data_IF_607765713608
#
_entry.id   IF_607765713608
#
_cell.length_a   1.000
_cell.length_b   1.000
_cell.length_c   1.000
_cell.angle_alpha   90.00
_cell.angle_beta   90.00
_cell.angle_gamma   90.00
#
_symmetry.space_group_name_H-M   'P 1'
#
loop_
_entity.id
_entity.type
_entity.pdbx_description
1 polymer ?
#
# COMPACT_ATOMS: atom_id res chain seq x y z
N UNK A 1 -24.34 38.40 -12.94
CA UNK A 1 -23.22 37.47 -12.40
C UNK A 1 -21.75 38.40 -12.46
N UNK A 2 -21.14 38.72 -10.82
CA UNK A 2 -20.18 39.65 -10.92
C UNK A 2 -19.17 38.20 -10.57
N UNK A 3 -18.10 38.88 -11.52
CA UNK A 3 -16.85 37.81 -11.93
C UNK A 3 -15.79 38.85 -11.38
N UNK A 4 -14.50 38.12 -10.82
CA UNK A 4 -13.09 38.99 -10.78
C UNK A 4 -11.94 38.65 -11.81
N UNK A 5 -11.80 40.07 -12.00
CA UNK A 5 -10.94 39.90 -13.13
C UNK A 5 -9.44 40.21 -12.13
N UNK A 6 -8.39 39.22 -12.41
CA UNK A 6 -7.09 39.33 -11.37
C UNK A 6 -6.14 40.57 -12.52
N UNK A 7 -5.48 41.92 -11.76
CA UNK A 7 -4.75 43.07 -12.41
C UNK A 7 -3.80 42.22 -13.10
N UNK A 8 -2.90 41.44 -12.55
CA UNK A 8 -1.92 40.78 -13.30
C UNK A 8 -2.12 39.41 -13.88
N UNK A 9 -3.42 38.92 -13.89
CA UNK A 9 -3.79 38.18 -14.58
C UNK A 9 -3.78 37.40 -15.62
N UNK A 10 -4.09 36.26 -16.37
CA UNK A 10 -3.74 36.03 -17.87
C UNK A 10 -4.74 36.66 -18.33
N UNK A 11 -6.31 36.22 -18.17
CA UNK A 11 -7.46 37.27 -18.85
C UNK A 11 -7.26 38.75 -19.09
N UNK A 12 -6.81 39.34 -17.74
CA UNK A 12 -6.48 40.96 -18.08
C UNK A 12 -4.89 41.27 -18.83
N UNK A 13 -4.31 40.41 -18.76
CA UNK A 13 -3.02 41.34 -19.81
C UNK A 13 -3.18 40.43 -20.90
N UNK A 14 -3.71 39.59 -21.59
CA UNK A 14 -3.58 38.91 -22.51
C UNK A 14 -5.05 38.59 -23.51
N UNK A 15 -5.95 38.31 -22.42
CA UNK A 15 -7.38 37.93 -23.41
C UNK A 15 -8.26 39.58 -23.61
N UNK A 16 -8.17 39.75 -22.40
CA UNK A 16 -8.93 41.59 -22.70
C UNK A 16 -8.98 42.36 -23.53
N UNK A 17 -7.42 42.21 -23.40
CA UNK A 17 -6.64 43.46 -25.02
C UNK A 17 -6.52 43.27 -25.96
N UNK A 18 -6.18 41.90 -26.21
CA UNK A 18 -6.95 41.36 -27.90
C UNK A 18 -7.72 40.89 -28.15
N UNK A 19 -8.80 40.41 -27.28
CA UNK A 19 -10.30 40.08 -28.16
C UNK A 19 -10.92 41.82 -27.80
N UNK A 20 -10.63 42.37 -26.85
CA UNK A 20 -11.84 43.61 -26.82
C UNK A 20 -11.25 44.73 -26.22
N UNK A 21 -9.65 44.64 -26.31
CA UNK A 21 -9.05 45.92 -26.38
C UNK A 21 -8.91 46.46 -25.31
N UNK A 22 -8.97 46.35 -24.25
CA UNK A 22 -8.96 46.84 -22.85
C UNK A 22 -8.07 46.00 -21.64
N UNK A 23 -7.60 46.84 -21.00
CA UNK A 23 -6.71 46.54 -19.15
C UNK A 23 -7.35 46.96 -18.23
N UNK A 24 -7.39 46.46 -16.99
CA UNK A 24 -7.40 47.12 -16.05
C UNK A 24 -5.95 47.20 -15.23
N UNK A 25 -5.90 48.83 -14.37
CA UNK A 25 -4.71 48.36 -14.08
C UNK A 25 -4.34 47.75 -12.81
N UNK A 26 -5.84 47.85 -12.35
CA UNK A 26 -5.51 47.04 -10.78
C UNK A 26 -7.08 45.98 -10.73
N UNK A 27 -7.11 45.07 -10.07
CA UNK A 27 -8.01 43.71 -9.90
C UNK A 27 -9.22 44.10 -9.58
N UNK A 28 -10.14 44.40 -10.49
CA UNK A 28 -11.54 44.59 -10.48
C UNK A 28 -12.69 43.60 -10.49
N UNK A 29 -13.90 43.80 -10.38
CA UNK A 29 -14.93 43.37 -10.72
C UNK A 29 -15.50 43.67 -12.24
N UNK A 30 -15.98 42.08 -12.64
CA UNK A 30 -16.57 42.89 -14.15
C UNK A 30 -18.30 42.00 -14.01
N UNK A 31 -19.41 42.92 -14.34
CA UNK A 31 -20.32 42.25 -14.31
C UNK A 31 -20.49 41.63 -15.79
N UNK A 32 -21.29 40.35 -15.60
CA UNK A 32 -21.31 39.35 -16.41
C UNK A 32 -22.72 39.19 -16.57
N UNK A 33 -23.73 39.66 -17.61
CA UNK A 33 -25.05 39.64 -18.10
C UNK A 33 -25.52 38.40 -18.99
N UNK A 34 -27.16 38.23 -18.86
CA UNK A 34 -26.84 37.28 -20.40
C UNK A 34 -26.47 35.80 -19.97
N UNK A 35 -26.00 35.58 -18.83
CA UNK A 35 -24.94 34.22 -18.75
C UNK A 35 -25.98 32.77 -19.14
N UNK A 36 -25.13 32.25 -20.05
CA UNK A 36 -26.00 31.09 -20.64
C UNK A 36 -24.52 29.59 -20.72
N UNK A 37 -24.90 28.64 -21.27
CA UNK A 37 -24.17 27.58 -21.98
C UNK A 37 -23.12 27.33 -20.36
N UNK A 38 -23.24 27.56 -18.86
CA UNK A 38 -22.75 26.99 -17.67
C UNK A 38 -22.33 25.57 -18.08
N UNK A 39 -21.20 25.27 -18.33
CA UNK A 39 -20.44 23.78 -18.33
C UNK A 39 -20.74 23.06 -16.58
N UNK A 40 -20.02 21.86 -16.53
CA UNK A 40 -19.79 21.21 -15.60
C UNK A 40 -18.17 21.65 -14.95
N UNK A 41 -18.09 21.49 -14.19
CA UNK A 41 -16.74 21.96 -13.01
C UNK A 41 -15.97 20.87 -13.78
N UNK A 42 -14.64 21.29 -14.20
CA UNK A 42 -13.46 20.06 -14.44
C UNK A 42 -12.19 21.35 -13.90
N UNK A 43 -11.33 20.53 -13.42
CA UNK A 43 -9.90 21.00 -12.82
C UNK A 43 -10.54 22.55 -12.59
N UNK A 44 -11.19 22.37 -11.31
CA UNK A 44 -11.79 24.05 -10.76
C UNK A 44 -12.10 24.61 -11.54
N UNK A 45 -12.48 24.80 -12.66
CA UNK A 45 -12.45 25.48 -13.81
C UNK A 45 -14.11 25.38 -14.16
N UNK A 46 -14.90 25.89 -14.37
CA UNK A 46 -16.29 26.25 -15.57
C UNK A 46 -16.51 27.61 -16.99
N UNK A 47 -16.93 27.12 -17.71
CA UNK A 47 -16.87 28.03 -18.57
C UNK A 47 -18.76 28.21 -18.90
N UNK A 48 -18.70 29.78 -18.88
CA UNK A 48 -19.91 30.55 -19.54
C UNK A 48 -19.94 31.02 -19.96
N UNK A 49 -21.12 31.10 -21.14
CA UNK A 49 -21.40 32.20 -22.33
C UNK A 49 -22.01 33.26 -21.63
N UNK A 50 -21.17 34.60 -21.61
CA UNK A 50 -22.19 36.00 -20.81
C UNK A 50 -21.91 37.19 -22.16
N UNK A 51 -22.72 37.94 -21.61
CA UNK A 51 -22.12 39.43 -22.29
C UNK A 51 -21.67 40.24 -21.13
N UNK A 52 -20.47 41.14 -21.42
CA UNK A 52 -20.57 42.49 -20.32
C UNK A 52 -20.60 43.94 -21.75
N UNK A 53 -20.07 44.89 -20.14
CA UNK A 53 -20.17 46.53 -20.60
C UNK A 53 -18.50 46.61 -20.82
N UNK A 54 -17.91 46.69 -22.15
CA UNK A 54 -16.86 47.05 -22.05
C UNK A 54 -15.94 48.39 -21.66
N UNK A 55 -15.35 48.14 -20.60
CA UNK A 55 -15.15 49.88 -19.81
C UNK A 55 -14.60 50.94 -20.64
N UNK A 56 -13.77 50.99 -21.45
CA UNK A 56 -13.38 51.89 -22.50
C UNK A 56 -14.37 52.07 -23.56
N UNK A 57 -15.19 51.22 -23.96
CA UNK A 57 -15.81 51.56 -24.78
C UNK A 57 -17.66 51.66 -24.99
N UNK A 58 -17.95 51.09 -23.56
CA UNK A 58 -19.13 50.81 -23.30
C UNK A 58 -19.91 50.37 -23.87
N UNK A 59 -19.78 49.67 -24.90
CA UNK A 59 -20.27 48.64 -25.52
C UNK A 59 -20.91 47.35 -25.07
N UNK A 60 -22.30 46.72 -25.46
CA UNK A 60 -22.18 45.57 -24.72
C UNK A 60 -21.52 44.23 -25.49
N UNK A 61 -20.40 43.96 -25.08
CA UNK A 61 -19.77 42.88 -26.19
C UNK A 61 -20.02 41.51 -25.35
N UNK A 62 -19.77 40.59 -26.03
CA UNK A 62 -20.62 38.44 -25.48
C UNK A 62 -18.76 38.27 -25.63
N UNK A 63 -18.63 37.02 -24.36
CA UNK A 63 -17.55 36.21 -24.71
C UNK A 63 -18.02 35.23 -23.94
N UNK A 64 -17.14 34.25 -24.39
CA UNK A 64 -16.89 32.92 -23.55
C UNK A 64 -16.01 32.93 -22.35
N UNK A 65 -16.28 33.00 -21.44
CA UNK A 65 -15.65 33.36 -19.83
C UNK A 65 -15.27 31.59 -19.60
N UNK A 66 -13.87 31.79 -19.29
CA UNK A 66 -12.80 29.98 -18.33
C UNK A 66 -13.38 31.13 -17.11
N UNK A 67 -13.86 30.57 -16.09
CA UNK A 67 -13.64 30.75 -14.51
C UNK A 67 -13.39 30.02 -13.86
N UNK A 68 -12.12 30.36 -12.75
CA UNK A 68 -12.68 29.47 -11.32
C UNK A 68 -13.74 29.24 -10.90
N UNK A 69 -13.86 27.85 -10.10
CA UNK A 69 -14.43 27.84 -8.80
C UNK A 69 -14.42 27.62 -7.62
N UNK A 70 -13.79 29.51 -7.51
CA UNK A 70 -13.93 29.92 -6.36
C UNK A 70 -14.64 31.16 -5.79
N UNK A 71 -14.53 31.47 -4.69
CA UNK A 71 -16.13 32.04 -3.81
C UNK A 71 -16.55 33.53 -4.65
N UNK A 72 -15.05 33.26 -5.73
CA UNK A 72 -15.67 35.28 -6.04
C UNK A 72 -15.82 34.71 -7.83
N UNK A 73 -15.81 33.84 -8.60
CA UNK A 73 -16.01 33.36 -9.95
C UNK A 73 -14.82 34.17 -10.94
N UNK A 74 -13.26 33.82 -10.31
CA UNK A 74 -12.35 34.40 -11.15
C UNK A 74 -12.19 33.91 -12.31
N UNK A 75 -11.78 35.43 -13.20
CA UNK A 75 -11.74 35.42 -14.60
C UNK A 75 -10.11 34.33 -15.32
N UNK A 76 -9.95 33.46 -15.57
CA UNK A 76 -8.80 32.72 -16.31
C UNK A 76 -8.39 33.42 -17.25
N UNK A 77 -9.41 33.00 -18.10
CA UNK A 77 -9.65 33.59 -19.64
C UNK A 77 -10.46 34.12 -20.16
N UNK A 78 -10.44 34.54 -21.25
CA UNK A 78 -12.37 35.22 -22.09
C UNK A 78 -11.64 34.86 -23.73
N UNK A 79 -12.67 34.36 -24.21
CA UNK A 79 -12.69 33.72 -25.83
C UNK A 79 -13.41 34.93 -26.68
N UNK A 80 -13.50 34.90 -27.72
CA UNK A 80 -14.32 35.26 -28.54
C UNK A 80 -15.46 34.60 -28.94
N UNK A 81 -17.17 34.87 -28.57
CA UNK A 81 -18.03 34.40 -28.57
C UNK A 81 -18.42 33.52 -30.51
N UNK A 82 -18.72 32.26 -29.56
CA UNK A 82 -19.01 31.18 -30.30
C UNK A 82 -17.60 30.69 -31.47
N UNK A 83 -16.30 30.46 -30.94
CA UNK A 83 -15.25 30.35 -31.79
C UNK A 83 -14.85 28.64 -30.97
N UNK A 84 -14.39 28.15 -32.00
CA UNK A 84 -13.50 26.56 -31.11
C UNK A 84 -12.61 26.96 -29.83
N UNK A 85 -12.95 25.87 -29.22
CA UNK A 85 -12.50 25.56 -28.38
C UNK A 85 -10.86 25.93 -28.26
N UNK A 86 -10.64 24.36 -29.20
CA UNK A 86 -8.69 24.28 -30.07
C UNK A 86 -7.94 25.28 -29.81
N UNK A 87 -9.02 25.68 -31.25
CA UNK A 87 -7.92 27.00 -31.91
C UNK A 87 -7.86 28.22 -30.81
N UNK A 88 -8.57 28.50 -30.13
CA UNK A 88 -8.83 29.45 -28.92
C UNK A 88 -7.86 29.44 -28.41
N UNK A 89 -7.91 28.01 -27.26
CA UNK A 89 -7.18 27.57 -26.48
C UNK A 89 -5.34 27.92 -26.58
N UNK A 90 -5.34 27.30 -28.05
CA UNK A 90 -3.99 27.35 -28.77
C UNK A 90 -3.44 28.71 -28.68
N UNK A 91 -4.46 29.43 -29.20
CA UNK A 91 -3.98 31.13 -29.49
C UNK A 91 -3.63 32.09 -27.94
N UNK A 92 -4.43 31.90 -27.28
CA UNK A 92 -4.52 31.91 -26.08
C UNK A 92 -2.87 32.05 -24.97
N UNK A 93 -2.54 30.27 -24.93
CA UNK A 93 -1.36 30.06 -24.53
C UNK A 93 -0.51 30.61 -25.65
N UNK A 94 -0.29 30.83 -26.47
CA UNK A 94 0.54 31.35 -27.73
C UNK A 94 1.02 33.06 -27.40
N UNK A 95 0.06 33.44 -27.13
CA UNK A 95 0.24 35.29 -26.94
C UNK A 95 0.61 35.65 -25.50
N UNK A 96 0.00 34.45 -24.33
CA UNK A 96 0.64 34.66 -22.79
C UNK A 96 1.85 34.16 -22.77
N UNK A 97 2.62 33.20 -23.48
CA UNK A 97 4.18 32.44 -23.52
C UNK A 97 4.93 33.62 -23.91
N UNK A 98 4.35 34.50 -25.58
CA UNK A 98 5.25 34.99 -25.56
C UNK A 98 5.03 36.49 -24.82
N UNK A 99 4.05 36.97 -24.61
CA UNK A 99 3.94 37.71 -23.59
C UNK A 99 4.87 37.86 -22.25
N UNK A 100 5.09 36.57 -21.28
CA UNK A 100 6.16 36.41 -20.54
C UNK A 100 7.26 36.11 -20.73
N UNK A 101 7.61 35.84 -22.07
CA UNK A 101 8.95 35.76 -22.74
C UNK A 101 9.31 37.17 -23.02
N UNK A 102 8.49 38.08 -22.86
CA UNK A 102 8.91 39.50 -23.11
C UNK A 102 8.72 39.75 -25.32
N UNK A 103 8.33 39.19 -25.62
CA UNK A 103 7.96 39.30 -27.24
C UNK A 103 7.13 40.14 -27.62
N UNK A 104 6.09 40.13 -27.02
CA UNK A 104 4.73 41.31 -26.63
C UNK A 104 4.40 41.93 -25.59
N UNK A 105 3.88 43.01 -25.79
CA UNK A 105 3.36 43.79 -24.64
C UNK A 105 1.64 43.46 -24.49
N UNK A 106 1.46 44.19 -23.67
CA UNK A 106 -0.19 44.20 -23.59
C UNK A 106 -0.55 45.78 -24.72
N UNK A 107 0.29 46.08 -24.81
CA UNK A 107 0.21 47.57 -25.47
C UNK A 107 -0.21 46.66 -26.92
N UNK A 108 0.83 45.49 -27.20
CA UNK A 108 1.24 45.09 -28.75
C UNK A 108 -0.12 44.38 -29.36
N UNK A 109 -0.89 43.83 -27.69
CA UNK A 109 -2.29 42.93 -28.45
C UNK A 109 -2.86 44.33 -28.21
N UNK A 110 -3.29 45.37 -27.70
CA UNK A 110 -4.46 46.15 -27.87
C UNK A 110 -4.19 46.55 -29.17
N UNK A 111 -2.95 46.88 -29.65
CA UNK A 111 -2.95 46.79 -31.55
C UNK A 111 -3.47 46.04 -32.62
N UNK A 112 -2.84 45.06 -32.13
CA UNK A 112 -3.32 43.59 -32.73
C UNK A 112 -5.06 44.07 -33.01
N UNK A 113 -5.83 43.81 -31.56
CA UNK A 113 -7.22 44.14 -31.74
C UNK A 113 -7.40 45.35 -32.76
N UNK A 114 -6.98 46.29 -32.44
CA UNK A 114 -7.62 47.50 -33.22
C UNK A 114 -7.13 47.41 -34.19
N UNK A 115 -6.33 46.34 -35.24
CA UNK A 115 -5.75 45.85 -36.22
C UNK A 115 -6.90 44.98 -36.73
N UNK A 116 -7.41 44.03 -36.04
CA UNK A 116 -8.39 43.21 -36.39
C UNK A 116 -7.94 42.12 -36.53
N UNK A 117 -6.60 41.73 -35.97
CA UNK A 117 -5.97 40.18 -35.67
C UNK A 117 -6.76 39.53 -34.79
N UNK A 118 -7.16 38.42 -34.98
CA UNK A 118 -8.40 37.67 -34.74
C UNK A 118 -7.99 35.98 -34.66
N UNK A 119 -6.83 35.25 -35.57
CA UNK A 119 -6.37 34.00 -35.76
C UNK A 119 -4.95 34.29 -35.31
N UNK A 120 -4.48 32.58 -35.18
CA UNK A 120 -3.15 32.76 -35.33
C UNK A 120 -2.02 32.54 -36.06
N UNK A 121 -2.99 32.91 -37.16
CA UNK A 121 -2.07 33.08 -38.55
C UNK A 121 -1.83 34.21 -38.63
N UNK A 122 -2.70 35.18 -38.66
CA UNK A 122 -2.33 36.27 -38.54
C UNK A 122 -1.64 37.14 -37.34
N UNK A 123 -1.76 36.61 -36.51
CA UNK A 123 -0.69 36.74 -35.28
C UNK A 123 0.83 36.52 -35.80
N UNK A 124 1.30 35.50 -36.44
CA UNK A 124 2.71 35.09 -36.92
C UNK A 124 3.13 36.04 -38.21
N UNK A 125 1.70 36.33 -38.85
CA UNK A 125 2.36 37.41 -40.05
C UNK A 125 2.38 38.94 -39.18
N UNK A 126 1.71 39.18 -38.11
CA UNK A 126 2.04 40.23 -37.39
C UNK A 126 3.34 40.34 -36.27
N UNK A 127 3.67 38.60 -36.32
CA UNK A 127 5.29 39.18 -35.40
C UNK A 127 6.24 38.96 -36.93
N UNK A 128 5.84 38.58 -37.96
CA UNK A 128 6.83 38.71 -39.22
C UNK A 128 7.38 39.57 -39.51
N UNK A 129 6.31 40.73 -39.93
CA UNK A 129 6.44 42.09 -40.11
C UNK A 129 7.20 42.98 -39.25
N UNK A 130 7.14 42.75 -37.84
CA UNK A 130 7.60 43.56 -36.68
C UNK A 130 9.13 43.63 -36.21
N UNK A 131 9.57 42.15 -36.84
CA UNK A 131 10.53 41.66 -36.36
C UNK A 131 11.93 41.26 -37.47
N UNK A 132 11.40 41.98 -38.80
CA UNK A 132 11.65 41.16 -40.02
C UNK A 132 12.83 40.93 -39.91
N UNK A 133 14.27 41.23 -39.87
CA UNK A 133 15.67 40.86 -40.17
C UNK A 133 16.40 40.89 -39.69
N UNK A 134 16.76 41.36 -38.37
CA UNK A 134 18.03 41.04 -37.14
C UNK A 134 17.26 39.92 -36.33
N UNK A 135 15.97 39.97 -35.89
CA UNK A 135 15.76 39.15 -34.51
C UNK A 135 15.08 38.19 -34.76
N UNK A 136 14.64 37.68 -36.36
CA UNK A 136 14.64 36.57 -37.04
C UNK A 136 15.51 35.45 -37.48
N UNK A 137 16.74 36.27 -37.60
CA UNK A 137 18.09 35.37 -37.48
C UNK A 137 18.85 35.24 -36.41
N UNK A 138 18.49 36.12 -35.17
CA UNK A 138 19.14 35.41 -33.78
C UNK A 138 17.81 34.74 -33.11
N UNK A 139 16.60 34.60 -33.46
CA UNK A 139 15.72 34.03 -33.39
C UNK A 139 15.75 32.63 -33.64
N UNK A 140 16.09 32.16 -34.96
CA UNK A 140 16.08 31.04 -35.73
C UNK A 140 17.58 30.43 -35.26
N UNK A 141 18.62 31.12 -34.89
CA UNK A 141 20.01 30.61 -34.43
C UNK A 141 19.81 30.25 -33.18
N UNK A 142 19.07 30.87 -32.05
CA UNK A 142 18.66 30.47 -30.67
C UNK A 142 17.82 29.08 -30.18
N UNK A 143 16.63 29.02 -31.66
CA UNK A 143 15.62 27.60 -31.84
C UNK A 143 16.72 26.43 -32.65
N UNK A 144 17.90 26.67 -33.62
CA UNK A 144 18.72 25.93 -34.17
C UNK A 144 19.35 25.05 -32.71
N UNK A 145 19.67 26.40 -31.86
CA UNK A 145 20.61 25.42 -30.90
C UNK A 145 20.28 24.74 -29.83
N UNK A 146 18.81 25.50 -29.71
CA UNK A 146 17.91 24.57 -28.70
C UNK A 146 17.27 23.39 -29.54
N UNK A 147 17.01 23.16 -30.54
CA UNK A 147 16.87 22.21 -31.62
C UNK A 147 18.34 20.77 -31.22
N UNK A 148 19.03 21.34 -31.58
CA UNK A 148 20.41 20.69 -31.62
C UNK A 148 20.37 20.27 -30.24
N UNK A 149 20.18 20.98 -28.80
CA UNK A 149 20.51 20.32 -27.31
C UNK A 149 19.29 19.36 -27.21
N UNK A 150 18.27 19.73 -27.59
CA UNK A 150 16.99 18.36 -27.84
C UNK A 150 17.14 17.36 -28.45
N UNK A 151 17.75 17.76 -29.75
CA UNK A 151 18.34 15.93 -30.17
C UNK A 151 19.56 15.59 -29.37
N UNK A 152 20.37 16.31 -29.24
CA UNK A 152 21.59 15.43 -27.91
C UNK A 152 20.34 14.98 -26.78
N UNK A 153 19.98 15.85 -26.49
CA UNK A 153 18.91 14.96 -25.23
C UNK A 153 18.53 13.91 -25.27
N UNK A 154 17.36 14.05 -26.70
CA UNK A 154 16.71 12.78 -27.22
C UNK A 154 17.59 11.71 -27.67
N UNK A 155 18.88 11.59 -28.09
CA UNK A 155 19.88 10.68 -28.42
C UNK A 155 20.48 9.49 -27.20
N UNK A 156 20.47 10.72 -25.68
CA UNK A 156 21.17 10.27 -24.51
C UNK A 156 19.79 9.27 -24.00
N UNK A 157 18.61 10.38 -23.86
CA UNK A 157 17.66 9.44 -23.33
C UNK A 157 16.99 7.99 -24.26
N UNK A 158 17.37 8.22 -25.66
CA UNK A 158 17.44 6.86 -26.14
C UNK A 158 18.50 5.73 -26.19
N UNK A 159 19.57 6.14 -25.86
CA UNK A 159 20.86 5.27 -25.39
C UNK A 159 20.27 4.71 -23.69
N UNK A 160 20.01 5.48 -22.88
CA UNK A 160 19.21 5.17 -21.59
C UNK A 160 18.05 4.05 -21.71
N UNK A 161 17.14 4.22 -22.63
CA UNK A 161 16.23 3.68 -22.51
C UNK A 161 16.45 2.05 -23.12
N UNK A 162 17.69 2.25 -24.03
CA UNK A 162 17.89 0.79 -24.50
C UNK A 162 18.63 0.14 -23.49
N UNK A 163 19.54 0.49 -22.80
CA UNK A 163 20.11 0.17 -21.46
C UNK A 163 19.40 -0.71 -20.60
N UNK A 164 18.35 0.01 -20.37
CA UNK A 164 17.14 -0.09 -19.24
C UNK A 164 16.61 -1.41 -19.55
N UNK A 165 16.37 -1.14 -21.07
CA UNK A 165 15.76 -2.54 -21.49
C UNK A 165 16.07 -3.38 -21.56
N UNK A 166 17.85 -3.70 -21.78
CA UNK A 166 18.32 -4.94 -21.82
C UNK A 166 18.35 -5.46 -20.20
N UNK A 167 18.73 -4.39 -19.22
CA UNK A 167 18.74 -4.61 -17.78
C UNK A 167 17.36 -5.69 -17.36
N UNK A 168 15.80 -4.48 -18.09
CA UNK A 168 14.40 -5.31 -17.71
C UNK A 168 14.64 -6.72 -18.29
N UNK A 169 14.80 -7.02 -19.67
CA UNK A 169 14.91 -8.50 -20.10
C UNK A 169 16.09 -9.28 -19.63
N UNK A 170 16.71 -8.97 -18.99
CA UNK A 170 17.87 -10.27 -17.89
C UNK A 170 17.45 -10.07 -16.96
N UNK A 171 16.71 -9.84 -16.50
CA UNK A 171 15.84 -9.51 -15.08
C UNK A 171 14.48 -10.20 -15.14
N UNK A 172 13.75 -10.08 -16.02
CA UNK A 172 12.66 -10.88 -16.76
C UNK A 172 13.07 -12.53 -16.83
N UNK A 173 14.41 -12.95 -17.25
CA UNK A 173 15.16 -14.19 -17.33
C UNK A 173 15.28 -14.81 -16.34
N UNK A 174 16.19 -14.06 -15.45
CA UNK A 174 16.06 -14.18 -13.84
C UNK A 174 14.96 -14.84 -13.00
N UNK A 175 13.63 -14.10 -12.93
CA UNK A 175 12.91 -14.58 -12.59
C UNK A 175 12.13 -15.62 -13.21
N UNK A 176 12.05 -15.73 -13.96
CA UNK A 176 11.20 -16.87 -15.06
C UNK A 176 11.96 -18.41 -14.58
N UNK A 177 13.46 -18.09 -14.16
CA UNK A 177 14.20 -19.07 -13.89
C UNK A 177 14.07 -19.40 -12.80
N UNK A 178 14.13 -18.38 -11.83
CA UNK A 178 13.45 -18.56 -10.17
C UNK A 178 12.12 -19.50 -9.79
N UNK A 179 11.14 -18.73 -11.43
CA UNK A 179 9.48 -19.19 -11.13
C UNK A 179 9.73 -20.48 -11.76
N UNK A 180 10.73 -21.42 -12.35
CA UNK A 180 10.97 -22.46 -12.14
C UNK A 180 11.29 -23.64 -11.15
N UNK A 181 12.64 -23.27 -10.87
CA UNK A 181 12.67 -23.89 -9.86
C UNK A 181 12.06 -23.60 -8.25
N UNK A 182 11.17 -22.74 -8.43
CA UNK A 182 9.92 -22.79 -7.44
C UNK A 182 8.80 -23.89 -7.73
N UNK A 183 8.58 -23.73 -9.29
CA UNK A 183 7.07 -24.89 -9.69
C UNK A 183 7.81 -26.34 -9.23
N UNK A 184 9.32 -26.40 -9.61
CA UNK A 184 10.00 -27.90 -9.34
C UNK A 184 9.88 -28.02 -7.47
N UNK A 185 10.15 -27.19 -6.80
CA UNK A 185 10.14 -26.92 -5.16
C UNK A 185 8.97 -27.08 -4.74
N UNK A 186 7.87 -26.95 -5.05
CA UNK A 186 6.39 -26.89 -5.18
C UNK A 186 6.20 -28.32 -5.50
N UNK A 187 6.11 -29.20 -6.63
CA UNK A 187 5.92 -30.44 -7.16
C UNK A 187 6.64 -31.26 -6.04
N UNK A 188 8.46 -31.32 -5.92
CA UNK A 188 8.84 -31.89 -5.17
C UNK A 188 7.80 -32.45 -3.86
N UNK A 189 7.44 -31.18 -2.72
CA UNK A 189 6.75 -31.38 -1.55
C UNK A 189 5.32 -31.87 -1.88
N UNK A 190 4.89 -31.83 -2.87
CA UNK A 190 3.91 -32.49 -2.77
C UNK A 190 3.16 -34.00 -2.93
N UNK A 191 4.13 -34.69 -3.04
CA UNK A 191 4.49 -35.86 -3.49
C UNK A 191 5.03 -36.78 -2.16
N UNK A 192 5.82 -36.14 -1.31
CA UNK A 192 6.65 -35.97 -0.20
C UNK A 192 5.78 -35.85 1.09
N UNK A 193 4.58 -35.73 0.87
CA UNK A 193 3.99 -35.38 2.37
C UNK A 193 2.72 -37.05 2.24
N UNK A 194 2.48 -37.58 2.71
CA UNK A 194 1.59 -38.48 3.16
C UNK A 194 0.01 -38.11 3.46
N UNK A 195 -0.50 -37.73 2.77
CA UNK A 195 -1.73 -37.11 2.52
C UNK A 195 -3.08 -37.71 3.36
N UNK A 196 -2.80 -39.05 3.84
CA UNK A 196 -3.75 -39.94 4.62
C UNK A 196 -3.62 -39.05 6.06
N UNK A 197 -5.51 -38.70 5.91
CA UNK A 197 -5.25 -38.05 7.25
C UNK A 197 -5.39 -38.23 8.82
N UNK A 198 -3.52 -38.74 9.35
CA UNK A 198 -3.71 -38.95 10.38
C UNK A 198 -1.94 -38.43 10.43
N UNK A 199 -1.23 -37.51 9.20
CA UNK A 199 -0.17 -36.99 9.15
C UNK A 199 1.23 -37.65 10.07
N UNK A 200 0.77 -38.80 10.30
CA UNK A 200 1.48 -39.22 12.08
C UNK A 200 1.56 -38.57 13.19
N UNK A 201 2.68 -39.25 13.83
CA UNK A 201 2.65 -38.90 15.66
C UNK A 201 3.98 -37.31 15.05
N UNK A 202 3.63 -36.33 14.92
CA UNK A 202 4.77 -35.34 15.67
C UNK A 202 5.77 -35.58 16.41
N UNK A 203 6.63 -35.76 16.01
CA UNK A 203 8.06 -36.22 17.44
C UNK A 203 8.08 -34.75 18.12
N UNK A 204 7.85 -34.48 19.30
CA UNK A 204 7.98 -33.05 20.48
C UNK A 204 9.57 -33.02 19.80
N UNK A 205 9.29 -31.15 19.98
CA UNK A 205 10.67 -30.81 19.64
C UNK A 205 10.83 -30.09 18.12
N UNK A 206 12.25 -29.00 18.04
CA UNK A 206 12.67 -28.94 16.69
C UNK A 206 13.91 -29.13 16.42
N UNK A 207 14.68 -29.23 15.33
CA UNK A 207 15.58 -30.02 14.87
C UNK A 207 16.18 -29.61 13.53
N UNK A 208 17.55 -29.08 13.48
CA UNK A 208 18.45 -28.70 12.38
C UNK A 208 18.85 -29.70 11.53
N UNK A 209 18.10 -29.66 10.35
CA UNK A 209 19.00 -30.96 9.86
C UNK A 209 20.25 -30.59 9.08
N UNK A 210 21.08 -31.56 9.12
CA UNK A 210 22.43 -31.35 9.26
C UNK A 210 22.75 -32.32 7.53
N UNK A 211 22.77 -33.85 7.25
CA UNK A 211 22.19 -33.78 6.35
C UNK A 211 21.76 -34.94 5.69
N UNK A 212 21.72 -35.15 4.58
CA UNK A 212 20.88 -36.44 3.75
C UNK A 212 21.63 -37.19 2.98
N UNK A 213 21.03 -38.63 3.25
CA UNK A 213 21.62 -39.81 2.59
C UNK A 213 21.27 -40.48 2.34
N UNK A 214 22.26 -41.75 1.32
CA UNK A 214 21.27 -43.12 1.60
C UNK A 214 21.64 -43.93 1.81
N UNK A 215 21.04 -45.15 2.25
CA UNK A 215 21.12 -46.16 2.58
C UNK A 215 20.61 -47.70 3.04
N UNK A 216 21.07 -48.23 3.19
CA UNK A 216 19.22 -49.14 3.67
C UNK A 216 19.50 -50.03 5.38
N UNK A 217 17.75 -49.79 5.41
CA UNK A 217 17.59 -50.05 6.97
C UNK A 217 15.99 -50.69 6.36
N UNK A 218 15.65 -51.51 7.82
CA UNK A 218 14.21 -51.93 7.49
C UNK A 218 14.69 -53.55 7.69
N UNK A 219 13.23 -54.23 7.77
CA UNK A 219 13.32 -55.76 7.80
C UNK A 219 14.16 -56.23 6.82
N UNK A 220 14.09 -56.41 5.24
CA UNK A 220 14.56 -56.76 4.61
C UNK A 220 15.85 -56.10 3.82
N UNK A 221 16.56 -55.20 4.65
CA UNK A 221 17.36 -54.19 4.04
C UNK A 221 17.49 -53.22 3.15
N UNK A 222 16.08 -53.13 3.00
CA UNK A 222 15.27 -51.55 1.43
C UNK A 222 16.03 -50.34 1.65
N UNK A 223 16.36 -49.89 0.28
CA UNK A 223 16.83 -48.74 0.79
C UNK A 223 16.24 -47.62 1.26
N UNK A 224 16.84 -46.71 1.88
CA UNK A 224 16.45 -45.67 2.95
C UNK A 224 16.94 -44.43 3.16
N UNK A 225 16.15 -43.49 3.08
CA UNK A 225 16.47 -41.92 3.06
C UNK A 225 17.13 -42.05 4.62
N UNK A 226 18.49 -41.72 4.80
CA UNK A 226 18.74 -40.71 5.99
C UNK A 226 18.87 -39.54 5.97
N UNK A 227 18.30 -39.11 7.11
CA UNK A 227 18.41 -37.70 7.69
C UNK A 227 18.95 -37.44 8.69
N UNK A 228 19.94 -36.44 9.07
CA UNK A 228 20.57 -36.19 10.43
C UNK A 228 20.33 -35.53 10.72
N UNK A 229 19.75 -35.05 12.05
CA UNK A 229 18.96 -33.99 13.00
C UNK A 229 20.03 -33.76 13.77
N UNK A 230 19.81 -32.15 14.06
CA UNK A 230 20.82 -31.50 15.24
C UNK A 230 19.72 -31.17 16.60
N UNK A 231 19.41 -31.52 17.78
CA UNK A 231 18.43 -30.61 18.47
C UNK A 231 18.95 -29.69 18.97
N UNK A 232 17.88 -28.51 19.44
CA UNK A 232 18.53 -27.17 20.56
C UNK A 232 19.68 -27.57 21.35
N UNK A 233 20.28 -28.55 22.10
CA UNK A 233 21.32 -28.92 23.34
C UNK A 233 22.63 -29.20 21.93
N UNK A 234 22.43 -29.38 20.67
CA UNK A 234 23.32 -29.70 20.29
C UNK A 234 23.90 -31.47 19.80
N UNK A 235 22.63 -31.86 20.54
CA UNK A 235 22.97 -33.63 20.17
C UNK A 235 22.05 -33.97 19.00
N UNK A 236 23.33 -34.96 18.24
CA UNK A 236 22.76 -35.08 17.06
C UNK A 236 22.35 -36.63 16.50
N UNK A 237 21.38 -37.04 16.07
CA UNK A 237 20.80 -37.77 15.63
C UNK A 237 20.12 -38.87 14.28
N UNK A 238 19.98 -39.49 14.02
CA UNK A 238 19.82 -39.99 12.80
C UNK A 238 18.09 -40.52 12.75
N UNK A 239 17.34 -39.87 11.31
CA UNK A 239 15.98 -40.89 11.45
C UNK A 239 15.92 -41.40 9.74
N UNK A 240 14.92 -42.27 9.50
CA UNK A 240 14.74 -42.98 8.34
C UNK A 240 13.59 -43.00 7.64
N UNK A 241 13.50 -43.56 6.74
CA UNK A 241 12.28 -43.24 5.68
C UNK A 241 12.62 -44.37 4.54
N UNK A 242 12.16 -45.44 4.75
CA UNK A 242 12.36 -46.66 3.27
C UNK A 242 11.26 -47.18 2.60
N UNK A 243 10.37 -46.14 2.70
CA UNK A 243 8.87 -46.33 2.19
C UNK A 243 9.24 -46.07 0.74
N UNK A 244 8.86 -47.44 -0.60
CA UNK A 244 9.38 -47.25 -1.66
C UNK A 244 8.65 -46.34 -2.51
N UNK A 245 7.49 -45.76 -2.45
CA UNK A 245 6.14 -44.50 -3.00
C UNK A 245 6.82 -43.14 -2.23
N UNK A 246 7.04 -42.32 -3.06
CA UNK A 246 7.65 -41.25 -2.85
C UNK A 246 9.15 -40.94 -2.05
N UNK A 247 9.86 -42.23 -2.16
CA UNK A 247 11.19 -42.16 -1.83
C UNK A 247 11.94 -41.43 -2.23
N UNK A 248 11.91 -40.94 -3.28
CA UNK A 248 13.10 -40.15 -4.28
C UNK A 248 12.42 -38.63 -3.52
N UNK A 249 11.08 -38.61 -3.77
CA UNK A 249 10.05 -37.08 -3.19
C UNK A 249 10.89 -37.06 -1.89
N UNK A 250 10.72 -37.72 -1.08
CA UNK A 250 11.35 -37.39 0.23
C UNK A 250 12.69 -37.24 0.53
N UNK A 251 13.37 -37.62 -0.32
CA UNK A 251 15.24 -37.68 -0.08
C UNK A 251 15.35 -36.24 -0.72
N UNK A 252 14.91 -36.05 -2.01
CA UNK A 252 14.50 -34.55 -2.20
C UNK A 252 14.56 -33.32 -1.43
N UNK A 253 12.89 -33.60 -0.66
CA UNK A 253 12.50 -33.03 -0.06
C UNK A 253 13.58 -32.51 1.45
N UNK A 254 14.17 -33.69 1.82
CA UNK A 254 15.24 -33.42 3.34
C UNK A 254 16.05 -32.64 2.63
N UNK A 255 17.09 -32.73 1.20
CA UNK A 255 18.42 -32.69 1.14
C UNK A 255 17.77 -30.97 0.49
N UNK A 256 16.27 -30.42 0.58
CA UNK A 256 16.14 -28.57 0.12
C UNK A 256 16.34 -28.31 1.39
N UNK A 257 15.96 -28.90 2.61
CA UNK A 257 15.75 -28.55 3.64
C UNK A 257 16.96 -28.76 4.34
N UNK A 258 17.80 -29.17 3.88
CA UNK A 258 19.51 -28.99 4.47
C UNK A 258 19.67 -27.36 5.20
N UNK A 259 20.13 -27.54 6.64
CA UNK A 259 20.27 -26.09 6.97
C UNK A 259 19.01 -26.18 7.93
N UNK A 260 17.75 -26.03 7.29
CA UNK A 260 16.39 -25.55 7.71
C UNK A 260 16.31 -26.47 9.10
N UNK A 261 15.68 -25.57 10.23
CA UNK A 261 14.85 -25.75 11.67
C UNK A 261 13.44 -26.28 11.22
N UNK A 262 13.37 -27.77 11.28
CA UNK A 262 12.44 -28.47 11.00
C UNK A 262 11.43 -29.35 12.43
N UNK A 263 10.61 -29.51 11.88
CA UNK A 263 9.81 -30.81 12.66
C UNK A 263 9.82 -31.85 12.05
N UNK A 264 9.41 -33.07 12.49
CA UNK A 264 9.20 -34.63 11.79
C UNK A 264 8.02 -35.42 12.83
N UNK A 265 7.58 -35.83 11.77
CA UNK A 265 6.28 -37.21 12.32
C UNK A 265 6.63 -38.53 12.51
N UNK A 266 6.34 -39.27 13.41
CA UNK A 266 6.97 -40.89 13.14
C UNK A 266 5.12 -41.85 12.60
N UNK A 267 5.57 -42.72 12.03
CA UNK A 267 3.97 -43.37 11.99
C UNK A 267 3.91 -44.07 13.40
N UNK A 268 2.82 -44.47 13.55
CA UNK A 268 2.78 -44.96 14.86
C UNK A 268 3.41 -45.89 15.72
N UNK A 269 3.03 -47.13 14.95
CA UNK A 269 3.69 -48.48 15.35
C UNK A 269 5.27 -48.05 15.25
N UNK A 270 6.19 -47.15 14.54
CA UNK A 270 7.64 -47.11 13.97
C UNK A 270 8.25 -46.47 15.16
N UNK A 271 9.48 -46.59 15.25
CA UNK A 271 10.22 -45.71 16.86
C UNK A 271 10.81 -44.56 15.89
N UNK A 272 11.42 -43.65 17.00
CA UNK A 272 11.41 -42.37 16.44
C UNK A 272 12.75 -42.32 16.02
N UNK A 273 13.51 -43.67 15.08
CA UNK A 273 14.73 -43.36 14.61
C UNK A 273 14.05 -43.89 13.18
N UNK A 274 12.93 -43.60 13.29
CA UNK A 274 12.00 -43.62 11.61
C UNK A 274 11.31 -41.98 11.30
N UNK A 275 11.06 -41.74 10.11
CA UNK A 275 10.47 -40.33 10.06
C UNK A 275 9.12 -40.47 9.15
N UNK A 276 8.20 -40.40 8.98
CA UNK A 276 6.68 -40.34 8.17
C UNK A 276 7.02 -39.11 7.04
N UNK A 277 6.66 -37.73 8.13
CA UNK A 277 6.91 -36.21 7.37
C UNK A 277 7.51 -35.66 8.18
N UNK A 278 7.89 -34.57 7.33
CA UNK A 278 9.15 -33.38 7.56
C UNK A 278 8.83 -31.93 7.30
N UNK A 279 8.71 -31.10 7.85
CA UNK A 279 7.53 -29.78 7.88
C UNK A 279 8.52 -28.67 8.58
N UNK A 280 8.86 -27.68 8.01
CA UNK A 280 8.98 -26.14 8.72
C UNK A 280 8.16 -25.19 8.89
N UNK A 281 6.58 -25.66 8.86
CA UNK A 281 5.51 -25.37 9.85
C UNK A 281 5.71 -25.59 11.23
N UNK A 282 7.00 -24.82 12.02
CA UNK A 282 6.30 -24.78 13.68
C UNK A 282 5.79 -23.50 13.79
N UNK A 283 4.95 -24.09 15.13
CA UNK A 283 4.16 -23.54 16.23
C UNK A 283 4.28 -23.49 17.38
N UNK A 284 4.27 -22.46 18.05
CA UNK A 284 4.60 -21.99 19.21
C UNK A 284 4.50 -23.51 20.31
N UNK A 285 3.81 -24.08 20.26
CA UNK A 285 3.73 -25.39 20.98
C UNK A 285 4.83 -26.59 20.76
N UNK A 286 5.33 -26.45 19.91
CA UNK A 286 6.31 -27.26 19.54
C UNK A 286 8.05 -27.05 19.98
N UNK A 287 8.04 -25.76 19.84
CA UNK A 287 9.08 -24.77 20.55
C UNK A 287 8.81 -25.92 22.71
N UNK A 288 8.11 -25.90 22.38
CA UNK A 288 7.39 -26.70 24.05
C UNK A 288 8.16 -28.05 24.63
N UNK A 289 9.23 -28.58 25.08
CA UNK A 289 9.38 -29.77 25.21
C UNK A 289 8.70 -31.06 25.61
N UNK A 290 7.14 -30.47 25.83
CA UNK A 290 5.94 -31.31 26.73
C UNK A 290 5.31 -32.71 26.28
N UNK A 291 5.69 -33.65 26.56
CA UNK A 291 4.77 -35.08 26.40
C UNK A 291 3.05 -34.58 25.89
N UNK A 292 2.68 -34.82 24.80
CA UNK A 292 1.11 -34.71 24.86
C UNK A 292 0.58 -35.89 25.52
N UNK A 293 -0.42 -35.75 26.91
CA UNK A 293 -1.49 -36.89 27.14
C UNK A 293 -2.39 -36.23 26.67
N UNK A 294 -3.18 -37.36 26.03
CA UNK A 294 -4.46 -37.66 25.38
C UNK A 294 -5.60 -36.78 26.41
N UNK A 295 -5.97 -35.92 26.11
CA UNK A 295 -7.27 -35.17 26.38
C UNK A 295 -8.57 -35.08 25.01
N UNK A 296 -9.42 -35.97 25.30
CA UNK A 296 -10.53 -35.99 24.59
C UNK A 296 -10.99 -34.14 24.64
N UNK A 297 -11.25 -33.88 22.95
CA UNK A 297 -11.92 -32.51 22.57
C UNK A 297 -13.38 -31.83 23.67
N UNK A 298 -12.83 -30.79 24.40
CA UNK A 298 -14.13 -30.27 24.64
C UNK A 298 -14.25 -29.46 23.77
N UNK A 299 -14.98 -29.07 22.83
CA UNK A 299 -15.46 -27.49 22.15
C UNK A 299 -15.82 -27.22 23.37
N UNK A 300 -15.20 -25.31 23.24
CA UNK A 300 -15.83 -24.10 24.15
C UNK A 300 -15.75 -23.33 22.98
N UNK A 301 -17.07 -22.82 22.29
CA UNK A 301 -16.78 -21.52 22.21
C UNK A 301 -17.08 -20.50 23.20
N UNK A 302 -16.24 -19.61 23.20
CA UNK A 302 -16.87 -18.46 24.07
C UNK A 302 -16.25 -17.05 23.42
N UNK A 303 -17.22 -16.05 23.45
CA UNK A 303 -17.15 -14.42 23.27
C UNK A 303 -16.14 -14.19 24.02
N UNK A 304 -15.70 -13.05 24.43
CA UNK A 304 -14.91 -12.34 25.52
C UNK A 304 -15.69 -11.77 26.84
N UNK A 305 -14.95 -11.65 27.78
CA UNK A 305 -14.92 -11.31 29.21
C UNK A 305 -14.84 -10.24 28.89
N UNK A 306 -15.79 -8.48 28.95
CA UNK A 306 -15.10 -7.02 29.30
C UNK A 306 -15.53 -6.91 31.07
N UNK A 307 -14.06 -6.50 30.82
CA UNK A 307 -13.93 -6.21 32.47
C UNK A 307 -14.07 -5.38 33.06
N UNK A 308 -14.83 -4.85 34.12
CA UNK A 308 -15.58 -3.65 34.58
C UNK A 308 -15.26 -2.91 35.55
N UNK A 309 -14.89 -3.98 36.71
CA UNK A 309 -14.04 -3.54 38.01
C UNK A 309 -13.66 -4.61 38.61
N UNK A 310 -12.75 -4.22 39.41
CA UNK A 310 -11.39 -5.77 40.24
C UNK A 310 -11.05 -4.93 41.54
N UNK A 311 -11.38 -5.57 42.77
CA UNK A 311 -11.54 -5.34 44.12
C UNK A 311 -10.81 -6.42 44.48
N UNK A 312 -10.06 -5.98 45.80
CA UNK A 312 -9.12 -6.52 46.59
C UNK A 312 -9.87 -6.99 47.62
N UNK A 313 -10.26 -8.75 47.75
CA UNK A 313 -11.47 -8.79 49.12
C UNK A 313 -10.66 -9.91 50.45
N UNK A 314 -11.34 -9.96 50.80
CA UNK A 314 -10.76 -10.99 51.95
C UNK A 314 -11.11 -12.10 51.54
N UNK A 315 -10.38 -13.37 50.76
CA UNK A 315 -10.60 -14.58 50.50
C UNK A 315 -11.46 -15.67 51.82
N UNK A 316 -11.53 -14.73 53.08
CA UNK A 316 -12.07 -15.92 54.00
C UNK A 316 -13.28 -15.43 53.86
N UNK A 317 -13.70 -14.46 53.15
CA UNK A 317 -15.29 -13.89 53.27
C UNK A 317 -15.90 -14.70 51.75
N UNK A 318 -15.32 -15.70 51.37
CA UNK A 318 -15.79 -16.48 50.28
C UNK A 318 -15.47 -18.20 50.48
N UNK A 319 -14.54 -18.49 51.28
CA UNK A 319 -14.46 -19.87 51.46
C UNK A 319 -13.18 -19.68 53.14
N UNK A 320 -13.89 -19.75 54.17
CA UNK A 320 -13.64 -19.92 55.87
C UNK A 320 -11.89 -20.79 55.79
N UNK A 321 -11.45 -21.52 54.79
CA UNK A 321 -10.36 -21.87 54.57
C UNK A 321 -9.24 -21.25 53.79
N UNK A 322 -9.40 -20.26 53.25
CA UNK A 322 -8.70 -18.95 52.71
C UNK A 322 -8.51 -18.26 53.63
N UNK A 323 -6.92 -18.01 53.76
CA UNK A 323 -6.77 -16.71 54.59
C UNK A 323 -5.52 -15.81 54.07
N UNK A 324 -5.38 -15.82 52.67
CA UNK A 324 -5.19 -14.66 51.68
C UNK A 324 -6.20 -13.32 51.16
N UNK A 325 -5.87 -12.82 50.62
CA UNK A 325 -6.57 -11.57 50.30
C UNK A 325 -6.50 -12.09 48.87
N UNK A 326 -7.68 -11.91 47.80
CA UNK A 326 -8.29 -12.29 45.87
C UNK A 326 -8.77 -11.13 45.63
N UNK A 327 -9.10 -11.33 44.25
CA UNK A 327 -9.48 -10.14 43.45
C UNK A 327 -11.22 -10.92 43.16
N UNK A 328 -11.76 -9.87 43.31
CA UNK A 328 -13.67 -9.84 42.72
C UNK A 328 -13.15 -9.13 41.40
N UNK A 329 -13.43 -9.84 40.58
CA UNK A 329 -13.60 -9.46 39.06
C UNK A 329 -14.69 -8.94 38.78
N UNK A 330 -15.74 -7.84 38.27
CA UNK A 330 -16.51 -7.86 37.97
C UNK A 330 -16.69 -7.40 36.21
N UNK A 331 -17.27 -8.26 35.54
CA UNK A 331 -17.83 -8.22 34.14
C UNK A 331 -19.29 -8.25 33.70
N UNK A 332 -18.70 -7.38 32.43
CA UNK A 332 -20.57 -7.60 32.00
C UNK A 332 -21.03 -9.32 31.72
N UNK A 333 -20.80 -10.46 32.16
CA UNK A 333 -21.12 -11.90 32.77
C UNK A 333 -21.62 -11.83 33.65
N UNK A 334 -21.13 -11.39 35.01
CA UNK A 334 -21.02 -11.62 36.38
C UNK A 334 -19.92 -11.35 37.05
N UNK A 335 -19.77 -12.03 38.37
CA UNK A 335 -18.94 -11.42 39.27
C UNK A 335 -18.22 -12.54 39.57
N UNK A 336 -16.66 -12.53 39.61
CA UNK A 336 -15.58 -13.93 39.54
C UNK A 336 -15.01 -13.80 40.36
N UNK A 337 -14.30 -14.65 41.09
CA UNK A 337 -12.94 -14.46 41.57
C UNK A 337 -11.55 -14.84 41.38
N UNK A 338 -10.42 -14.16 41.91
CA UNK A 338 -9.17 -15.04 40.76
C UNK A 338 -8.19 -14.33 42.61
N UNK A 339 -7.04 -15.57 42.47
CA UNK A 339 -5.99 -14.91 43.20
C UNK A 339 -5.23 -14.36 42.81
N UNK A 340 -4.98 -13.61 43.84
CA UNK A 340 -3.62 -11.92 43.37
C UNK A 340 -2.23 -12.83 43.22
N UNK A 341 -2.15 -12.01 42.36
CA UNK A 341 -0.41 -12.43 41.74
C UNK A 341 0.38 -11.70 42.92
N UNK A 342 1.21 -12.78 43.34
CA UNK A 342 1.92 -12.70 44.74
C UNK A 342 3.39 -11.98 43.90
N UNK A 343 3.59 -10.74 44.27
CA UNK A 343 4.89 -9.91 42.91
C UNK A 343 6.15 -10.97 43.90
N UNK A 344 6.22 -11.09 44.75
CA UNK A 344 7.64 -12.22 45.73
C UNK A 344 7.32 -13.21 45.00
N UNK A 345 6.38 -14.00 44.68
CA UNK A 345 6.91 -15.65 44.23
C UNK A 345 5.48 -15.87 43.10
N UNK A 346 5.75 -15.41 42.13
CA UNK A 346 4.30 -15.35 41.05
C UNK A 346 3.94 -17.08 40.89
N UNK A 347 5.17 -17.88 41.15
CA UNK A 347 5.22 -19.19 40.78
C UNK A 347 4.21 -20.12 41.75
N UNK A 348 3.93 -19.99 42.72
CA UNK A 348 3.23 -20.03 44.02
C UNK A 348 1.71 -20.10 43.84
N UNK A 349 1.42 -19.08 43.66
CA UNK A 349 -0.01 -18.57 43.65
C UNK A 349 -0.26 -18.28 42.12
N UNK A 350 -0.24 -18.56 40.84
CA UNK A 350 -0.16 -17.87 39.49
C UNK A 350 -1.71 -17.28 39.66
N UNK A 351 -1.55 -15.92 39.55
CA UNK A 351 -2.68 -14.93 39.83
C UNK A 351 -2.76 -14.67 38.21
N UNK A 352 -3.73 -13.60 37.57
CA UNK A 352 -3.65 -12.84 36.42
C UNK A 352 -3.76 -11.51 37.35
N UNK A 353 -3.00 -10.54 37.17
CA UNK A 353 -3.52 -9.15 36.91
C UNK A 353 -4.65 -8.15 36.74
N UNK A 354 -5.97 -8.37 36.90
CA UNK A 354 -7.09 -8.41 36.26
C UNK A 354 -7.42 -6.72 36.47
N UNK A 355 -6.47 -6.10 37.54
CA UNK A 355 -6.70 -4.22 37.80
C UNK A 355 -5.97 -3.70 36.41
N UNK A 356 -5.09 -4.42 35.83
CA UNK A 356 -4.45 -4.53 34.27
C UNK A 356 -5.10 -4.26 33.19
N UNK A 357 -6.38 -4.87 33.02
CA UNK A 357 -6.77 -5.37 32.30
C UNK A 357 -8.81 -4.44 32.54
N UNK A 358 -8.62 -3.53 33.09
CA UNK A 358 -10.05 -3.05 33.53
C UNK A 358 -10.39 -2.16 32.26
N UNK A 359 -11.76 -2.10 31.92
CA UNK A 359 -12.67 -1.32 30.52
C UNK A 359 -11.82 -2.16 29.29
N UNK A 360 -11.57 -3.45 28.93
CA UNK A 360 -10.88 -3.98 28.14
C UNK A 360 -11.60 -5.42 28.36
N UNK A 361 -11.55 -5.95 26.91
CA UNK A 361 -12.39 -7.74 26.84
C UNK A 361 -11.10 -8.53 27.02
N UNK A 362 -11.51 -9.87 27.85
CA UNK A 362 -10.39 -10.42 27.95
C UNK A 362 -10.91 -12.16 26.91
N UNK A 363 -10.24 -12.59 26.46
CA UNK A 363 -10.73 -13.27 25.39
C UNK A 363 -10.46 -14.81 25.99
N UNK A 364 -9.16 -14.95 26.86
CA UNK A 364 -9.01 -15.80 27.21
C UNK A 364 -8.94 -16.61 28.49
N UNK A 365 -10.20 -16.16 29.20
CA UNK A 365 -10.32 -16.68 30.54
C UNK A 365 -11.18 -17.57 30.58
N UNK A 366 -10.72 -18.50 31.27
CA UNK A 366 -11.16 -19.89 32.37
C UNK A 366 -11.98 -19.67 33.55
N UNK A 367 -13.29 -19.75 33.26
CA UNK A 367 -14.31 -19.61 34.44
C UNK A 367 -14.49 -21.54 35.16
N UNK A 368 -13.89 -21.88 36.36
CA UNK A 368 -13.93 -22.89 37.01
C UNK A 368 -14.87 -22.66 38.07
N UNK A 369 -15.81 -24.21 38.63
CA UNK A 369 -16.41 -23.80 39.43
C UNK A 369 -15.96 -24.66 41.00
N UNK A 370 -15.52 -23.51 41.67
CA UNK A 370 -15.35 -24.54 43.29
C UNK A 370 -15.75 -23.84 44.02
N UNK A 371 -16.43 -25.25 45.14
CA UNK A 371 -16.59 -24.78 46.41
C UNK A 371 -17.94 -23.35 46.66
N UNK A 372 -18.91 -23.30 45.77
CA UNK A 372 -20.17 -22.42 45.75
C UNK A 372 -19.44 -20.91 45.64
N UNK A 373 -17.95 -20.65 44.47
CA UNK A 373 -17.91 -19.64 43.93
C UNK A 373 -17.46 -19.87 42.31
N UNK A 374 -17.72 -19.08 41.75
CA UNK A 374 -17.10 -19.46 40.50
C UNK A 374 -15.86 -18.59 40.37
N UNK A 375 -14.54 -19.33 39.42
CA UNK A 375 -13.38 -18.96 39.31
C UNK A 375 -13.03 -18.50 37.98
N UNK A 376 -12.97 -17.06 38.00
CA UNK A 376 -12.10 -16.84 36.71
C UNK A 376 -10.82 -16.82 36.62
N UNK A 377 -10.19 -17.11 35.90
CA UNK A 377 -8.31 -17.44 35.89
C UNK A 377 -8.35 -17.37 33.86
N UNK A 378 -6.83 -16.73 34.11
CA UNK A 378 -6.16 -16.66 32.47
C UNK A 378 -5.86 -18.01 32.39
N UNK A 379 -5.81 -18.18 31.14
CA UNK A 379 -5.58 -19.91 30.40
C UNK A 379 -3.85 -19.85 29.60
#
# INVERSE_FOLDING_TARGET
MIVKVQGNGHANLDSFPFRYGFTYSTTERLELTNVKNKSEVVDNRYHVDASFKNPETNKTEKGHFVLLNDNESTVVTVWGFGMDNKDETRLSETLRSARVRGKITTNDMMMMHSQKIRSLDEFIDYLADKYSNTEVALITEDANKKVENLSKALSKLHQEKQSLQSDIDKKESEVNEYKKIIAELKSATSNAYDNRNSGGVWNPGVYTVISVDWGNKGRNNQRAVFVRLRDKNGVEFEVANNWIRGLEDRFRQATILVGETIKYSTLGSYGRDWFMNISTDISESDLSNRPKTVMRQVQTNSPGYYIEDVQVVSGSEFNSNWRGNMQKVTTNKGIYIDNITNPENPMLTPGFDWSSVINNTVYDAVIRHSRGCDWINKR
#
